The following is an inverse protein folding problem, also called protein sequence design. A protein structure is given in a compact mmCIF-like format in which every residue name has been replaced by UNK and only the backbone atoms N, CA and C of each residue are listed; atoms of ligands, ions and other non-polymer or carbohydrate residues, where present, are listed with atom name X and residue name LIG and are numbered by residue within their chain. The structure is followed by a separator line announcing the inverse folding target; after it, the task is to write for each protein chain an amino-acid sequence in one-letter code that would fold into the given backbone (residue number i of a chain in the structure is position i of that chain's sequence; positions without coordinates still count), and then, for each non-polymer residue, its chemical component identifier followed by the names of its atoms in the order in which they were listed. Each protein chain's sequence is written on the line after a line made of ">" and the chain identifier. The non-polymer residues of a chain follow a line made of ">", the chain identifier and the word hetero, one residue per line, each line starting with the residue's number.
data_IF_823312107969
#
_entry.id   IF_823312107969
#
_cell.length_a   1.000
_cell.length_b   1.000
_cell.length_c   1.000
_cell.angle_alpha   90.00
_cell.angle_beta   90.00
_cell.angle_gamma   90.00
#
_symmetry.space_group_name_H-M   'P 1'
#
loop_
_entity.id
_entity.type
_entity.pdbx_description
1 polymer ?
#
# COMPACT_ATOMS: atom_id res chain seq x y z
N UNK A 1 28.08 17.83 45.19
CA UNK A 1 27.40 17.98 43.37
C UNK A 1 27.86 16.31 43.16
N UNK A 2 29.35 15.34 43.49
CA UNK A 2 29.12 14.43 43.39
C UNK A 2 28.43 13.08 43.18
N UNK A 3 27.96 13.40 44.90
CA UNK A 3 26.79 11.97 45.65
C UNK A 3 25.38 12.07 45.17
N UNK A 4 24.87 13.55 44.52
CA UNK A 4 23.76 13.62 44.06
C UNK A 4 23.61 12.75 42.37
N UNK A 5 24.63 13.16 41.87
CA UNK A 5 25.11 13.01 40.46
C UNK A 5 25.56 11.10 39.96
N UNK A 6 26.11 10.75 41.41
CA UNK A 6 26.49 9.33 41.13
C UNK A 6 24.44 8.54 41.63
N UNK A 7 23.88 8.94 42.76
CA UNK A 7 22.74 8.83 43.15
C UNK A 7 21.49 8.58 41.88
N UNK A 8 21.44 10.00 40.70
CA UNK A 8 20.81 10.08 39.49
C UNK A 8 21.41 9.04 38.51
N UNK A 9 23.00 9.00 38.51
CA UNK A 9 23.45 8.13 37.51
C UNK A 9 23.19 6.33 37.83
N UNK A 10 23.21 6.16 39.44
CA UNK A 10 22.61 4.40 40.22
C UNK A 10 21.24 4.44 39.63
N UNK A 11 19.94 5.61 39.74
CA UNK A 11 18.75 5.62 39.53
C UNK A 11 18.32 5.48 37.81
N UNK A 12 19.55 6.09 37.07
CA UNK A 12 19.26 5.50 35.64
C UNK A 12 19.97 5.04 34.63
N UNK A 13 21.10 4.37 35.17
CA UNK A 13 22.00 3.25 34.92
C UNK A 13 21.19 1.99 34.53
N UNK A 14 20.42 1.94 35.28
CA UNK A 14 19.61 0.16 35.27
C UNK A 14 18.62 0.64 33.97
N UNK A 15 17.93 1.75 34.21
CA UNK A 15 17.29 2.40 32.61
C UNK A 15 17.89 2.01 31.55
N UNK A 16 19.02 2.18 31.41
CA UNK A 16 19.93 2.35 29.87
C UNK A 16 20.52 1.34 29.65
N UNK A 17 21.03 0.47 30.90
CA UNK A 17 21.33 -1.26 30.94
C UNK A 17 20.62 -1.89 30.18
N UNK A 18 19.49 -1.80 30.59
CA UNK A 18 18.14 -3.02 30.64
C UNK A 18 17.56 -2.53 29.81
N UNK A 19 17.11 -1.40 29.26
CA UNK A 19 16.33 -1.05 28.01
C UNK A 19 16.81 -1.91 26.22
N UNK A 20 16.01 -3.11 26.51
CA UNK A 20 16.13 -4.16 25.28
C UNK A 20 16.32 -5.79 25.72
N UNK A 21 16.47 -5.92 27.52
CA UNK A 21 16.66 -7.10 27.73
C UNK A 21 15.37 -7.85 27.92
N UNK A 22 14.45 -8.12 27.47
CA UNK A 22 13.57 -8.89 28.07
C UNK A 22 13.05 -10.26 26.58
N UNK A 23 13.26 -11.17 27.88
CA UNK A 23 13.02 -12.65 27.03
C UNK A 23 12.02 -13.11 26.84
N UNK A 24 11.18 -12.69 25.96
CA UNK A 24 9.31 -13.42 25.15
C UNK A 24 9.71 -15.01 25.25
N UNK A 25 9.04 -15.62 25.90
CA UNK A 25 9.04 -16.93 25.46
C UNK A 25 7.70 -16.94 24.88
N UNK A 26 7.23 -17.33 23.59
CA UNK A 26 6.28 -17.44 22.79
C UNK A 26 6.01 -19.20 22.79
N UNK A 27 4.62 -19.24 22.65
CA UNK A 27 4.45 -20.53 22.05
C UNK A 27 2.98 -20.72 21.48
N UNK A 28 2.86 -21.22 19.73
CA UNK A 28 2.24 -20.79 18.84
C UNK A 28 1.96 -19.39 18.67
N UNK A 29 3.34 -18.24 18.56
CA UNK A 29 2.87 -17.12 18.54
C UNK A 29 2.22 -16.08 19.65
N UNK A 30 1.60 -16.72 20.82
CA UNK A 30 1.16 -15.93 22.01
C UNK A 30 2.34 -16.57 23.23
N UNK A 31 2.74 -15.00 23.63
CA UNK A 31 3.98 -14.84 25.16
C UNK A 31 3.24 -15.36 25.96
N UNK A 32 3.60 -16.69 26.38
CA UNK A 32 3.17 -17.28 27.55
C UNK A 32 4.25 -17.15 28.57
N UNK A 33 5.25 -16.44 28.06
CA UNK A 33 6.08 -15.88 29.44
C UNK A 33 6.82 -14.95 29.27
N UNK A 34 7.14 -13.92 30.55
CA UNK A 34 7.21 -12.83 29.89
C UNK A 34 8.64 -12.43 31.40
N UNK A 35 9.61 -13.30 31.54
CA UNK A 35 10.47 -13.09 32.69
C UNK A 35 10.97 -11.29 32.11
N UNK A 36 11.03 -10.37 32.56
CA UNK A 36 11.24 -9.00 32.53
C UNK A 36 12.01 -8.60 33.73
N UNK A 37 11.92 -9.80 35.14
CA UNK A 37 12.42 -9.48 36.79
C UNK A 37 14.09 -8.81 36.19
N UNK A 38 14.03 -8.00 36.45
CA UNK A 38 15.64 -7.24 36.64
C UNK A 38 16.04 -7.66 37.73
N UNK A 39 16.22 -8.38 38.72
CA UNK A 39 17.05 -8.41 39.93
C UNK A 39 18.30 -7.42 40.20
N UNK A 40 19.24 -7.40 39.12
CA UNK A 40 19.77 -6.54 39.67
C UNK A 40 19.51 -4.41 39.49
N UNK A 41 18.17 -4.21 38.51
CA UNK A 41 18.06 -3.17 38.47
C UNK A 41 16.83 -2.95 39.84
N UNK A 42 16.93 -3.87 40.53
CA UNK A 42 15.86 -3.67 41.97
C UNK A 42 16.84 -3.73 42.79
N UNK A 43 17.94 -3.97 42.79
CA UNK A 43 19.09 -4.09 43.93
C UNK A 43 19.49 -2.50 44.17
N UNK A 44 20.23 -1.87 42.42
CA UNK A 44 20.63 -0.50 42.48
C UNK A 44 19.60 0.40 42.73
N UNK A 45 18.25 0.41 42.37
CA UNK A 45 17.51 1.12 42.75
C UNK A 45 17.23 1.50 44.29
N UNK A 46 16.93 0.35 45.02
CA UNK A 46 16.87 0.38 46.70
C UNK A 46 18.07 1.16 47.19
N UNK A 47 19.24 0.78 46.51
CA UNK A 47 20.83 1.02 46.91
C UNK A 47 20.25 2.93 46.41
N UNK A 48 20.38 2.91 45.37
CA UNK A 48 19.90 4.63 45.07
C UNK A 48 19.12 5.26 45.68
N UNK A 49 17.72 4.72 46.05
CA UNK A 49 16.77 5.51 47.35
C UNK A 49 17.88 5.74 48.83
N UNK A 50 18.10 3.99 48.89
CA UNK A 50 18.70 4.52 50.58
C UNK A 50 19.75 6.01 50.49
N UNK A 51 20.41 5.87 49.29
CA UNK A 51 21.38 7.40 49.00
C UNK A 51 20.94 8.41 49.12
N UNK A 52 19.48 8.72 48.21
CA UNK A 52 18.63 9.62 48.68
C UNK A 52 18.29 9.71 49.18
N UNK A 53 17.32 9.30 50.32
CA UNK A 53 16.60 9.40 51.31
C UNK A 53 17.31 10.15 52.58
N UNK A 54 19.03 9.28 52.61
CA UNK A 54 19.90 9.37 54.03
C UNK A 54 20.56 10.95 53.28
N UNK A 55 20.64 11.21 52.05
CA UNK A 55 21.10 12.69 51.75
C UNK A 55 20.07 14.06 51.88
N UNK A 56 18.74 13.90 51.70
CA UNK A 56 17.69 14.68 52.53
C UNK A 56 17.32 14.91 53.33
N UNK A 57 17.96 13.52 54.78
CA UNK A 57 17.85 13.73 55.48
C UNK A 57 19.16 15.04 56.47
N UNK A 58 20.62 14.69 55.70
CA UNK A 58 21.32 15.66 56.09
C UNK A 58 21.71 16.59 55.51
N UNK A 59 20.13 16.97 54.58
CA UNK A 59 20.52 18.20 53.62
C UNK A 59 19.91 19.27 55.25
N UNK A 60 21.10 19.68 55.63
CA UNK A 60 20.53 21.38 56.17
C UNK A 60 20.49 20.74 58.07
N UNK A 61 21.10 19.45 58.39
CA UNK A 61 21.07 18.43 59.75
C UNK A 61 22.82 19.60 60.24
N UNK A 62 22.57 19.64 61.55
CA UNK A 62 23.52 20.37 62.54
C UNK A 62 24.62 19.84 61.73
N UNK A 63 25.64 20.62 61.21
CA UNK A 63 27.21 19.94 61.29
C UNK A 63 27.55 19.36 60.09
N UNK A 64 26.33 19.51 59.36
CA UNK A 64 26.55 19.04 57.03
C UNK A 64 26.49 20.23 56.56
N UNK A 65 26.70 20.50 55.24
CA UNK A 65 26.28 21.15 54.02
C UNK A 65 25.37 22.30 53.99
N UNK A 66 25.19 23.69 54.10
CA UNK A 66 24.33 24.65 54.09
C UNK A 66 22.82 24.14 52.91
N UNK A 67 21.77 24.22 53.02
CA UNK A 67 21.19 23.56 52.35
C UNK A 67 20.86 24.34 50.98
N UNK A 68 20.88 23.52 49.68
CA UNK A 68 21.02 24.03 48.39
C UNK A 68 19.95 23.14 47.70
N UNK A 69 18.18 23.94 47.61
CA UNK A 69 17.67 23.47 47.03
C UNK A 69 17.65 22.81 45.45
N UNK A 70 18.77 22.78 44.38
CA UNK A 70 19.02 22.40 43.54
C UNK A 70 19.52 20.84 43.85
N UNK A 71 20.13 20.65 45.26
CA UNK A 71 20.66 19.45 45.63
C UNK A 71 19.44 18.72 46.38
N UNK A 72 18.59 19.28 47.20
CA UNK A 72 17.26 18.87 47.33
C UNK A 72 16.24 18.47 46.25
N UNK A 73 16.19 19.22 44.94
CA UNK A 73 15.74 19.07 44.08
C UNK A 73 16.29 17.61 43.26
N UNK A 74 17.05 17.42 43.14
CA UNK A 74 17.47 16.86 42.48
C UNK A 74 17.41 14.83 43.16
N UNK A 75 17.83 15.15 44.32
CA UNK A 75 17.77 13.93 45.70
C UNK A 75 16.56 13.64 45.61
N UNK A 76 15.07 14.03 45.39
CA UNK A 76 13.63 13.85 45.55
C UNK A 76 13.29 13.46 44.14
N UNK A 77 14.17 13.94 42.89
CA UNK A 77 13.81 13.35 41.47
C UNK A 77 14.32 11.80 41.13
N UNK A 78 15.65 11.81 42.29
CA UNK A 78 16.36 10.64 42.40
C UNK A 78 15.35 9.69 43.01
N UNK A 79 15.40 10.14 44.24
CA UNK A 79 14.13 8.95 45.16
C UNK A 79 12.76 8.52 44.44
N UNK A 80 11.72 9.64 43.41
CA UNK A 80 10.81 9.16 42.84
C UNK A 80 11.58 8.03 41.55
N UNK A 81 12.31 8.62 40.75
CA UNK A 81 12.59 7.41 39.30
C UNK A 81 13.19 6.08 40.39
N UNK A 82 14.18 5.94 41.63
CA UNK A 82 13.85 4.85 42.53
C UNK A 82 13.20 4.02 42.68
N UNK A 83 12.09 4.96 43.41
CA UNK A 83 10.13 3.97 43.46
C UNK A 83 9.65 3.78 42.30
N UNK A 84 9.81 4.41 41.27
CA UNK A 84 9.17 4.73 40.07
C UNK A 84 9.98 3.15 39.54
N UNK A 85 11.02 2.58 39.51
CA UNK A 85 11.73 1.60 39.00
C UNK A 85 11.24 0.31 39.76
N UNK A 86 11.27 0.55 41.05
CA UNK A 86 10.84 -0.63 42.28
C UNK A 86 9.13 -1.19 41.64
N UNK A 87 8.75 -0.35 41.22
CA UNK A 87 7.06 -0.82 41.06
C UNK A 87 7.02 -1.30 39.60
N UNK A 88 7.83 -0.91 38.92
CA UNK A 88 8.07 -1.60 37.49
C UNK A 88 8.73 -2.90 37.63
N UNK A 89 9.48 -3.31 38.38
CA UNK A 89 10.67 -4.16 38.77
C UNK A 89 9.95 -5.52 39.50
N UNK A 90 9.18 -4.95 40.59
CA UNK A 90 8.65 -5.87 41.10
C UNK A 90 7.27 -6.37 40.58
N UNK A 91 6.69 -5.69 39.40
CA UNK A 91 5.15 -6.08 38.66
C UNK A 91 4.24 -5.39 39.47
N UNK A 92 4.35 -4.18 39.74
CA UNK A 92 3.05 -3.48 40.42
C UNK A 92 2.43 -2.94 39.63
N UNK A 93 2.85 -2.44 38.57
CA UNK A 93 2.45 -2.16 37.25
C UNK A 93 3.72 -2.21 36.04
N UNK A 94 3.02 -2.43 34.85
CA UNK A 94 3.87 -2.49 33.64
C UNK A 94 3.38 -0.95 32.70
N UNK A 95 4.55 0.17 32.69
CA UNK A 95 4.30 1.15 31.99
C UNK A 95 5.47 0.71 31.19
N UNK A 96 4.50 0.33 29.69
CA UNK A 96 5.24 0.20 28.59
C UNK A 96 5.44 1.29 27.81
N UNK A 97 6.54 2.07 28.43
CA UNK A 97 6.90 3.65 28.41
C UNK A 97 6.65 4.04 26.39
N UNK A 98 7.01 2.68 25.91
CA UNK A 98 7.30 3.32 24.63
C UNK A 98 5.82 3.71 23.95
N UNK A 99 4.51 2.44 24.17
CA UNK A 99 3.42 2.79 23.72
C UNK A 99 2.39 3.68 24.86
N UNK A 100 2.90 4.14 25.79
CA UNK A 100 2.43 4.90 26.65
C UNK A 100 2.43 6.66 25.83
N UNK A 101 3.90 6.56 25.45
CA UNK A 101 4.50 7.66 24.69
C UNK A 101 3.49 7.92 23.75
N UNK A 102 3.68 6.72 22.58
CA UNK A 102 3.06 7.21 21.42
C UNK A 102 1.63 7.26 21.49
N UNK A 103 0.64 6.51 22.31
CA UNK A 103 -0.45 6.68 22.68
C UNK A 103 -0.47 8.74 23.38
N UNK A 104 0.08 8.83 24.25
CA UNK A 104 0.60 10.51 24.60
C UNK A 104 0.62 11.22 23.42
N UNK A 105 1.54 10.89 22.53
CA UNK A 105 1.69 11.68 21.51
C UNK A 105 0.90 11.45 20.69
N UNK A 106 -0.06 10.37 20.04
CA UNK A 106 -0.75 10.69 19.41
C UNK A 106 -2.14 11.20 19.91
N UNK A 107 -2.92 11.33 21.24
CA UNK A 107 -3.64 12.10 22.00
C UNK A 107 -3.13 14.09 21.43
N UNK A 108 -1.74 13.87 22.14
CA UNK A 108 -1.71 15.29 21.79
C UNK A 108 -1.61 15.88 20.46
N UNK A 109 -0.64 15.38 19.53
CA UNK A 109 -0.57 15.84 18.31
C UNK A 109 -1.34 15.57 16.98
N UNK A 110 -1.90 14.42 17.48
CA UNK A 110 -2.57 13.40 16.16
C UNK A 110 -2.00 12.29 15.90
N UNK A 111 -2.38 11.29 15.13
CA UNK A 111 -1.93 10.43 14.61
C UNK A 111 -0.60 10.23 14.04
N UNK A 112 0.33 10.19 13.57
CA UNK A 112 1.39 10.29 12.42
C UNK A 112 1.35 9.63 11.33
N UNK A 113 1.48 9.96 10.04
CA UNK A 113 1.78 9.28 9.05
C UNK A 113 2.96 8.03 9.29
N UNK A 114 2.74 6.96 8.45
CA UNK A 114 3.90 6.21 8.44
C UNK A 114 5.08 6.16 7.76
N UNK A 115 5.93 6.44 7.82
CA UNK A 115 7.41 7.19 7.22
C UNK A 115 7.48 6.00 6.37
N UNK A 116 7.51 6.30 4.85
CA UNK A 116 8.53 5.19 3.61
C UNK A 116 9.17 4.92 4.06
N UNK A 117 9.85 3.48 3.24
CA UNK A 117 10.74 3.06 4.12
C UNK A 117 12.30 2.92 2.73
N UNK A 118 11.84 4.03 2.05
CA UNK A 118 12.82 4.22 0.68
C UNK A 118 13.30 2.81 0.24
N UNK A 119 11.79 1.77 -0.57
CA UNK A 119 12.10 1.07 -1.79
C UNK A 119 12.86 1.87 -3.02
N UNK A 120 14.20 1.59 -3.49
CA UNK A 120 14.94 2.44 -4.59
C UNK A 120 14.73 3.35 -5.07
N UNK A 121 14.92 4.54 -4.77
CA UNK A 121 15.12 5.68 -5.26
C UNK A 121 15.34 6.22 -7.09
N UNK A 122 15.72 4.79 -7.48
CA UNK A 122 15.93 4.47 -9.09
C UNK A 122 14.25 4.01 -9.56
N UNK A 123 13.46 3.47 -8.85
CA UNK A 123 11.84 3.09 -9.22
C UNK A 123 11.62 3.94 -9.11
N UNK A 124 11.45 4.90 -8.20
CA UNK A 124 11.12 6.25 -7.50
C UNK A 124 11.33 7.54 -9.52
N UNK A 125 12.70 7.43 -9.90
CA UNK A 125 12.93 8.12 -10.98
C UNK A 125 12.04 7.61 -12.28
N UNK A 126 12.39 5.89 -12.30
CA UNK A 126 11.57 5.61 -13.51
C UNK A 126 9.98 6.24 -13.44
N UNK A 127 9.62 6.10 -12.42
CA UNK A 127 8.37 6.50 -12.22
C UNK A 127 7.81 7.36 -12.43
N UNK A 128 8.43 8.24 -11.91
CA UNK A 128 8.47 10.04 -12.36
C UNK A 128 8.83 10.23 -13.71
N UNK A 129 10.07 9.54 -14.18
CA UNK A 129 10.06 9.98 -15.31
C UNK A 129 8.65 9.37 -16.85
N UNK A 130 8.05 8.40 -16.47
CA UNK A 130 6.44 8.42 -16.72
C UNK A 130 5.51 8.94 -16.73
N UNK A 131 5.58 9.21 -15.24
CA UNK A 131 4.63 10.20 -14.81
C UNK A 131 4.73 11.58 -16.04
N UNK A 132 5.82 11.98 -16.30
CA UNK A 132 6.12 13.23 -16.57
C UNK A 132 5.68 13.30 -18.09
N UNK A 133 6.22 12.41 -18.77
CA UNK A 133 6.11 12.15 -20.41
C UNK A 133 4.82 11.44 -20.80
N UNK A 134 4.02 10.82 -19.71
CA UNK A 134 2.62 10.51 -20.02
C UNK A 134 2.06 11.41 -19.56
N UNK A 135 2.11 12.78 -18.99
CA UNK A 135 1.48 13.96 -18.48
C UNK A 135 1.68 15.01 -19.51
N UNK A 136 2.60 14.92 -20.29
CA UNK A 136 2.62 15.77 -21.63
C UNK A 136 2.21 14.93 -22.67
N UNK A 137 1.88 13.41 -23.23
CA UNK A 137 1.26 13.35 -24.42
C UNK A 137 -0.11 13.52 -24.53
N UNK A 138 -0.84 12.40 -23.29
CA UNK A 138 -2.14 12.36 -23.41
C UNK A 138 -3.16 13.48 -23.30
N UNK A 139 -4.32 13.44 -23.23
CA UNK A 139 -4.90 14.73 -23.66
C UNK A 139 -5.85 14.97 -22.29
N UNK A 140 -6.49 16.27 -21.96
CA UNK A 140 -7.03 16.77 -20.70
C UNK A 140 -7.48 15.36 -20.06
N UNK A 141 -9.11 15.29 -20.70
CA UNK A 141 -9.55 14.31 -19.86
C UNK A 141 -9.06 13.14 -19.87
N UNK A 142 -8.05 12.25 -20.22
CA UNK A 142 -7.15 10.84 -19.70
C UNK A 142 -6.30 11.45 -19.21
N UNK A 143 -5.75 12.76 -18.70
CA UNK A 143 -4.83 13.36 -17.30
C UNK A 143 -5.73 13.63 -16.66
N UNK A 144 -6.60 13.93 -16.43
CA UNK A 144 -7.73 14.16 -15.09
C UNK A 144 -8.44 12.36 -14.89
N UNK A 145 -8.28 11.40 -15.73
CA UNK A 145 -8.87 10.29 -15.29
C UNK A 145 -7.60 9.55 -14.53
N UNK A 146 -6.30 9.97 -15.06
CA UNK A 146 -5.07 9.23 -14.48
C UNK A 146 -4.92 10.11 -13.18
N UNK A 147 -5.11 11.26 -12.63
CA UNK A 147 -5.38 11.88 -11.39
C UNK A 147 -6.39 11.19 -10.79
N UNK A 148 -7.23 10.78 -10.89
CA UNK A 148 -8.63 10.55 -10.28
C UNK A 148 -8.36 9.05 -9.91
N UNK A 149 -7.73 8.35 -10.47
CA UNK A 149 -7.07 7.21 -10.56
C UNK A 149 -5.91 7.11 -9.57
N UNK A 150 -5.03 8.16 -9.47
CA UNK A 150 -4.43 8.09 -7.90
C UNK A 150 -5.02 8.26 -6.99
N UNK A 151 -5.68 9.25 -7.19
CA UNK A 151 -6.48 10.02 -5.81
C UNK A 151 -7.25 8.88 -5.38
N UNK A 152 -8.01 7.76 -6.20
CA UNK A 152 -8.83 6.88 -5.55
C UNK A 152 -7.73 5.61 -4.67
N UNK A 153 -6.51 5.76 -5.62
CA UNK A 153 -5.15 4.29 -4.83
C UNK A 153 -5.01 4.69 -3.61
N UNK A 154 -4.86 6.02 -3.58
CA UNK A 154 -4.12 7.02 -1.92
C UNK A 154 -5.18 6.60 -1.52
N UNK A 155 -6.48 6.71 -1.48
CA UNK A 155 -7.69 6.74 -0.46
C UNK A 155 -7.78 5.72 -0.68
N UNK A 156 -7.80 4.50 -0.97
CA UNK A 156 -7.95 2.84 -0.94
C UNK A 156 -7.01 2.46 -0.06
N UNK A 157 -5.74 2.74 -0.68
CA UNK A 157 -4.62 2.19 0.19
C UNK A 157 -4.28 2.50 1.55
N UNK A 158 -4.52 3.99 2.03
CA UNK A 158 -4.76 4.69 2.95
C UNK A 158 -5.72 4.06 4.00
N UNK A 159 -7.23 3.99 3.38
CA UNK A 159 -8.24 3.50 4.38
C UNK A 159 -8.20 1.98 4.57
N UNK A 160 -6.94 1.25 3.72
CA UNK A 160 -6.91 -0.33 4.37
C UNK A 160 -5.98 -0.53 5.38
N UNK A 161 -4.62 0.39 5.40
CA UNK A 161 -4.09 0.96 5.92
C UNK A 161 -4.72 1.63 7.57
N UNK A 162 -5.46 2.22 7.42
CA UNK A 162 -5.90 2.93 8.91
C UNK A 162 -6.96 1.87 9.60
N UNK A 163 -7.26 1.01 8.83
CA UNK A 163 -8.52 -0.03 8.79
C UNK A 163 -7.63 -0.82 9.65
N UNK A 164 -6.64 -1.64 9.31
CA UNK A 164 -5.53 -2.91 9.76
C UNK A 164 -4.55 -2.09 10.68
N UNK A 165 -4.46 -0.58 10.50
CA UNK A 165 -3.60 -0.12 11.94
C UNK A 165 -4.79 -0.27 13.43
N UNK A 166 -6.40 0.13 12.88
CA UNK A 166 -7.06 0.06 13.97
C UNK A 166 -7.44 -1.07 14.54
N UNK A 167 -7.24 -2.41 13.55
CA UNK A 167 -8.10 -3.18 13.98
C UNK A 167 -6.75 -4.46 14.73
N UNK A 168 -5.15 -3.66 14.85
CA UNK A 168 -4.05 -4.10 14.99
C UNK A 168 -3.34 -3.85 16.51
N UNK A 169 -4.02 -2.71 16.91
CA UNK A 169 -4.19 -1.71 18.59
C UNK A 169 -2.69 -0.81 18.16
N UNK A 170 -2.26 -0.38 16.62
CA UNK A 170 -1.44 0.61 16.14
C UNK A 170 -2.01 1.76 16.03
N UNK A 171 -2.53 2.86 17.15
CA UNK A 171 -3.40 3.77 17.26
C UNK A 171 -2.47 5.41 16.63
N UNK A 172 -1.01 5.45 17.30
CA UNK A 172 -0.44 5.92 16.44
C UNK A 172 0.09 6.34 14.64
N UNK A 173 -0.69 5.74 14.07
CA UNK A 173 -0.30 5.54 12.49
C UNK A 173 -0.78 5.54 11.75
N UNK A 174 -1.49 6.78 10.92
CA UNK A 174 -2.60 6.66 10.02
C UNK A 174 -2.29 8.00 9.05
N UNK A 175 -2.83 7.23 7.75
CA UNK A 175 -2.51 8.24 6.67
C UNK A 175 -3.93 9.31 6.90
N UNK A 176 -3.45 10.63 6.51
CA UNK A 176 -4.39 11.98 6.24
C UNK A 176 -5.09 11.60 4.99
N UNK A 177 -5.91 12.00 4.85
CA UNK A 177 -6.66 12.20 3.16
C UNK A 177 -6.59 13.43 2.68
N UNK A 178 -5.58 13.99 2.24
CA UNK A 178 -6.42 15.42 1.60
C UNK A 178 -7.47 15.39 0.68
N UNK A 179 -8.11 16.65 0.62
CA UNK A 179 -9.20 16.99 -0.24
C UNK A 179 -8.85 16.65 -1.62
N UNK A 180 -9.72 16.29 -2.42
CA UNK A 180 -9.44 15.89 -4.00
C UNK A 180 -9.19 17.17 -4.77
N UNK A 181 -8.19 17.03 -6.04
CA UNK A 181 -7.98 18.25 -6.72
C UNK A 181 -9.60 18.70 -7.03
N UNK A 182 -9.72 20.28 -7.01
CA UNK A 182 -10.95 20.84 -7.92
C UNK A 182 -10.77 20.67 -9.16
N UNK A 183 -10.31 19.88 -9.67
CA UNK A 183 -10.14 20.06 -11.32
C UNK A 183 -10.79 18.66 -11.41
N UNK A 184 -10.89 17.94 -10.52
CA UNK A 184 -12.07 16.43 -10.46
C UNK A 184 -13.59 17.05 -10.47
N UNK A 185 -14.40 16.45 -11.14
CA UNK A 185 -15.78 16.55 -11.07
C UNK A 185 -16.41 15.60 -9.98
N UNK A 186 -17.96 15.32 -9.85
CA UNK A 186 -18.55 14.69 -9.07
C UNK A 186 -18.11 13.09 -9.79
N UNK A 187 -18.45 12.70 -10.66
CA UNK A 187 -18.43 11.23 -11.31
C UNK A 187 -16.78 10.87 -10.98
N UNK A 188 -15.64 11.75 -10.94
CA UNK A 188 -14.53 11.36 -10.32
C UNK A 188 -14.40 11.11 -8.83
N UNK A 189 -14.93 12.23 -7.69
CA UNK A 189 -15.33 11.66 -6.84
C UNK A 189 -15.93 10.32 -6.54
N UNK A 190 -17.33 10.12 -6.85
CA UNK A 190 -17.94 8.94 -7.30
C UNK A 190 -17.27 8.07 -7.14
N UNK A 191 -16.43 7.68 -8.20
CA UNK A 191 -15.08 6.85 -8.28
C UNK A 191 -14.22 6.46 -7.36
N UNK A 192 -13.61 7.98 -6.86
CA UNK A 192 -12.82 7.67 -5.00
C UNK A 192 -13.28 7.12 -4.64
N UNK A 193 -14.52 7.90 -4.08
CA UNK A 193 -15.76 7.24 -2.65
C UNK A 193 -15.83 5.77 -2.88
N UNK A 194 -16.33 5.09 -4.05
CA UNK A 194 -16.50 3.54 -4.45
C UNK A 194 -15.47 2.95 -4.36
N UNK A 195 -14.08 3.54 -4.54
CA UNK A 195 -12.71 2.82 -4.47
C UNK A 195 -12.47 2.66 -2.74
N UNK A 196 -12.81 3.98 -2.45
CA UNK A 196 -13.10 3.99 -0.31
C UNK A 196 -13.71 2.60 0.18
N UNK A 197 -15.23 2.24 -0.16
CA UNK A 197 -16.48 1.94 0.44
C UNK A 197 -15.98 -0.02 0.32
N UNK A 198 -15.14 0.04 -1.00
CA UNK A 198 -14.64 -1.32 -1.73
C UNK A 198 -13.40 -1.41 -0.62
N UNK A 199 -12.47 -0.99 -0.03
CA UNK A 199 -11.73 -0.88 0.66
C UNK A 199 -11.68 -1.47 1.99
N UNK A 200 -13.27 -0.64 2.59
CA UNK A 200 -14.15 -0.72 3.36
C UNK A 200 -14.24 -1.85 4.09
N UNK A 201 -14.97 -2.49 2.66
CA UNK A 201 -16.04 -3.92 2.88
C UNK A 201 -14.75 -5.08 2.87
N UNK A 202 -13.94 -4.95 2.12
CA UNK A 202 -12.61 -5.92 1.48
C UNK A 202 -11.53 -5.98 3.19
N UNK A 203 -11.79 -4.71 4.25
CA UNK A 203 -10.75 -4.79 5.10
C UNK A 203 -11.98 -5.77 6.50
N UNK A 204 -13.11 -5.19 6.13
CA UNK A 204 -14.01 -5.61 7.66
C UNK A 204 -14.01 -7.33 7.57
N UNK A 205 -14.00 -8.29 6.80
CA UNK A 205 -13.80 -9.71 6.96
C UNK A 205 -12.39 -10.48 7.10
N UNK A 206 -11.24 -9.59 6.61
CA UNK A 206 -10.01 -10.15 6.13
C UNK A 206 -8.58 -9.58 6.96
N UNK A 207 -8.89 -8.87 8.46
CA UNK A 207 -7.31 -8.29 8.52
C UNK A 207 -6.97 -9.50 9.96
N UNK A 208 -5.81 -9.86 9.83
CA UNK A 208 -5.11 -10.68 10.12
C UNK A 208 -3.93 -10.01 11.04
N UNK A 209 -3.89 -9.79 12.00
CA UNK A 209 -2.61 -9.02 13.09
C UNK A 209 -1.82 -9.83 13.43
N UNK A 210 -2.20 -11.27 13.35
CA UNK A 210 -0.97 -11.75 13.68
C UNK A 210 0.21 -12.44 12.51
N UNK A 211 -0.38 -12.28 11.57
CA UNK A 211 0.64 -12.94 10.04
C UNK A 211 1.86 -11.53 10.25
N UNK A 212 3.27 -12.41 9.91
CA UNK A 212 4.37 -11.43 9.90
C UNK A 212 4.39 -10.83 8.47
N UNK A 213 3.66 -11.63 7.25
CA UNK A 213 3.67 -11.21 6.00
C UNK A 213 2.76 -10.19 5.89
N UNK A 214 1.39 -9.90 6.92
CA UNK A 214 0.54 -9.41 6.58
C UNK A 214 0.90 -7.79 6.91
N UNK A 215 1.99 -8.10 8.09
CA UNK A 215 2.44 -6.53 8.80
C UNK A 215 3.33 -5.80 8.24
N UNK A 216 4.79 -6.78 7.23
CA UNK A 216 5.26 -6.49 6.29
C UNK A 216 4.73 -6.25 5.36
N UNK A 217 3.94 -6.32 4.62
CA UNK A 217 2.88 -5.77 3.93
C UNK A 217 2.75 -4.31 4.27
N UNK A 218 1.79 -4.38 5.30
CA UNK A 218 0.81 -2.83 5.79
C UNK A 218 2.02 -1.87 6.16
N UNK A 219 2.76 -2.27 6.87
CA UNK A 219 3.77 -1.65 7.46
C UNK A 219 4.77 -0.83 6.40
N UNK A 220 5.46 -2.02 5.48
CA UNK A 220 6.06 -1.53 4.53
C UNK A 220 5.73 -1.14 3.12
N UNK A 221 5.33 -2.04 2.65
CA UNK A 221 4.68 -2.23 0.98
C UNK A 221 3.50 -0.93 0.57
N UNK A 222 2.49 -0.83 1.39
CA UNK A 222 1.26 -0.52 1.26
C UNK A 222 1.42 1.00 1.81
N UNK A 223 2.38 1.21 3.08
CA UNK A 223 2.53 2.44 3.33
C UNK A 223 3.60 3.29 2.30
N UNK A 224 4.59 2.59 1.59
CA UNK A 224 5.50 3.25 0.40
C UNK A 224 4.30 3.48 -0.62
N UNK A 225 3.87 2.64 -1.27
CA UNK A 225 2.92 2.78 -2.19
C UNK A 225 1.99 4.13 -2.24
N UNK A 226 1.25 4.27 -1.13
CA UNK A 226 0.93 5.61 -0.89
C UNK A 226 1.55 6.98 -1.03
N UNK A 227 2.94 6.85 -0.48
CA UNK A 227 3.90 7.72 -0.36
C UNK A 227 4.03 8.15 -2.25
N UNK A 228 4.30 7.04 -2.73
CA UNK A 228 4.64 7.03 -4.55
C UNK A 228 3.45 7.63 -4.99
N UNK A 229 2.19 7.00 -5.07
CA UNK A 229 1.12 7.26 -5.55
C UNK A 229 1.02 8.80 -4.79
N UNK A 230 1.22 9.44 -3.93
CA UNK A 230 1.07 11.13 -3.74
C UNK A 230 2.52 11.89 -4.14
N UNK A 231 3.69 11.37 -4.37
CA UNK A 231 4.38 11.85 -5.14
C UNK A 231 4.34 11.92 -6.92
N UNK A 232 3.44 10.92 -7.02
CA UNK A 232 2.99 10.78 -9.06
C UNK A 232 1.51 11.53 -8.86
N UNK A 233 0.85 11.54 -7.83
CA UNK A 233 -0.34 12.26 -7.85
C UNK A 233 -0.20 14.54 -8.21
N UNK A 234 1.15 14.46 -7.30
CA UNK A 234 1.80 16.02 -7.49
C UNK A 234 1.77 16.21 -8.73
N UNK A 235 2.46 15.44 -9.26
CA UNK A 235 3.17 15.37 -10.87
C UNK A 235 2.36 15.84 -11.72
N UNK A 236 1.27 14.44 -11.67
CA UNK A 236 0.21 14.43 -12.99
C UNK A 236 -0.70 16.05 -12.59
N UNK A 237 -0.78 16.81 -11.53
CA UNK A 237 -1.82 17.84 -11.06
C UNK A 237 -1.16 19.14 -11.87
N UNK A 238 0.74 19.44 -11.05
CA UNK A 238 0.95 20.27 -12.11
C UNK A 238 1.01 20.08 -13.18
N UNK A 239 1.10 18.74 -13.72
CA UNK A 239 1.23 18.88 -15.34
C UNK A 239 -0.13 19.35 -16.32
N UNK A 240 -1.50 18.82 -15.51
CA UNK A 240 -2.47 19.55 -15.53
C UNK A 240 -2.56 20.83 -15.63
N UNK A 241 -2.30 21.75 -14.71
CA UNK A 241 -2.40 22.60 -14.21
C UNK A 241 -1.66 23.48 -15.33
N UNK A 242 -0.82 23.10 -15.34
CA UNK A 242 0.67 23.90 -16.35
C UNK A 242 -0.02 23.79 -17.59
N UNK A 243 -0.56 22.99 -18.03
CA UNK A 243 -0.90 22.77 -19.53
C UNK A 243 -2.46 23.29 -19.81
N UNK A 244 -3.10 23.09 -18.55
CA UNK A 244 -4.93 23.03 -19.24
C UNK A 244 -5.70 24.18 -17.96
N UNK A 245 -4.68 24.74 -16.97
CA UNK A 245 -5.26 25.44 -16.14
C UNK A 245 -5.98 24.51 -15.18
N UNK A 246 -7.37 24.90 -14.58
CA UNK A 246 -7.72 24.59 -13.37
C UNK A 246 -9.36 24.44 -13.68
N UNK A 247 -9.69 24.21 -15.15
CA UNK A 247 -11.10 24.12 -15.76
C UNK A 247 -11.43 22.87 -16.31
N UNK A 248 -12.02 22.29 -15.70
CA UNK A 248 -12.49 20.79 -15.94
C UNK A 248 -12.91 20.57 -17.66
N UNK A 249 -12.88 19.71 -18.65
CA UNK A 249 -13.63 19.82 -19.59
C UNK A 249 -14.97 18.97 -19.54
N UNK A 250 -15.55 19.12 -20.44
CA UNK A 250 -16.67 18.14 -20.60
C UNK A 250 -16.80 16.74 -21.10
N UNK A 251 -16.84 15.49 -20.39
CA UNK A 251 -16.52 14.05 -21.13
C UNK A 251 -17.27 14.18 -22.34
N UNK A 252 -16.55 13.72 -23.32
CA UNK A 252 -17.42 12.99 -24.17
C UNK A 252 -17.54 11.21 -24.04
N UNK A 253 -19.34 10.64 -23.98
CA UNK A 253 -19.29 9.74 -24.04
C UNK A 253 -18.40 8.94 -25.17
N UNK A 254 -17.70 8.17 -25.04
CA UNK A 254 -16.93 7.32 -25.89
C UNK A 254 -17.59 6.04 -26.70
N UNK A 255 -17.98 5.73 -27.95
CA UNK A 255 -18.52 4.43 -28.36
C UNK A 255 -17.82 3.60 -28.20
N UNK A 256 -18.25 2.17 -27.82
CA UNK A 256 -17.51 0.88 -27.96
C UNK A 256 -17.47 0.73 -29.57
N UNK A 257 -15.91 0.89 -30.00
CA UNK A 257 -15.25 0.37 -31.06
C UNK A 257 -14.28 0.10 -30.64
N UNK A 258 -14.27 -1.46 -31.82
CA UNK A 258 -12.95 -2.25 -31.94
C UNK A 258 -12.79 -2.20 -33.03
N UNK A 259 -12.65 -1.32 -34.36
CA UNK A 259 -12.39 -1.01 -35.98
C UNK A 259 -10.84 -0.69 -35.83
N UNK A 260 -10.34 -0.55 -35.13
CA UNK A 260 -8.58 -0.84 -35.17
C UNK A 260 -8.01 -2.19 -35.43
N UNK A 261 -8.96 -2.88 -34.81
CA UNK A 261 -8.04 -4.42 -35.28
C UNK A 261 -9.05 -5.19 -36.19
N UNK A 262 -8.63 -5.56 -37.51
CA UNK A 262 -9.32 -5.66 -38.66
C UNK A 262 -10.06 -8.03 -38.19
N UNK A 263 -10.42 -7.72 -37.19
CA UNK A 263 -11.19 -8.76 -36.81
C UNK A 263 -12.02 -9.09 -35.48
N UNK A 264 -13.14 -9.96 -35.72
CA UNK A 264 -13.95 -10.09 -34.45
C UNK A 264 -14.43 -11.42 -34.03
N UNK A 265 -14.76 -11.55 -33.10
CA UNK A 265 -14.95 -12.83 -32.26
C UNK A 265 -15.93 -13.83 -33.54
N UNK A 266 -15.74 -15.16 -33.69
CA UNK A 266 -16.37 -15.74 -34.46
C UNK A 266 -16.03 -15.70 -36.24
N UNK A 267 -15.42 -14.34 -36.67
CA UNK A 267 -14.53 -14.54 -37.78
C UNK A 267 -13.81 -15.88 -37.97
N UNK A 268 -13.84 -16.29 -39.20
CA UNK A 268 -13.09 -17.36 -39.80
C UNK A 268 -11.64 -17.30 -40.05
N UNK A 269 -10.32 -17.53 -40.13
CA UNK A 269 -8.88 -18.02 -40.30
C UNK A 269 -9.10 -17.07 -41.40
N UNK A 270 -9.97 -17.28 -42.99
CA UNK A 270 -9.83 -16.21 -44.11
C UNK A 270 -10.53 -15.47 -43.96
N UNK A 271 -11.46 -14.54 -43.28
CA UNK A 271 -12.10 -12.89 -43.08
C UNK A 271 -10.54 -12.93 -42.17
N UNK A 272 -10.11 -13.58 -41.32
CA UNK A 272 -8.85 -12.23 -40.88
C UNK A 272 -8.13 -12.73 -41.45
N UNK A 273 -7.15 -13.32 -42.22
CA UNK A 273 -6.45 -13.34 -43.24
C UNK A 273 -6.53 -11.93 -44.51
N UNK A 274 -7.62 -12.05 -44.47
CA UNK A 274 -8.53 -10.86 -45.54
C UNK A 274 -8.33 -9.49 -44.97
N UNK A 275 -8.53 -9.76 -43.62
CA UNK A 275 -8.97 -8.13 -42.97
C UNK A 275 -6.94 -7.59 -42.67
N UNK A 276 -6.33 -8.71 -42.62
CA UNK A 276 -4.93 -8.09 -41.80
C UNK A 276 -3.82 -8.38 -43.49
N UNK A 277 -4.57 -8.64 -44.87
CA UNK A 277 -3.91 -8.95 -46.08
C UNK A 277 -2.49 -9.76 -45.60
N UNK A 278 -2.99 -10.89 -44.94
CA UNK A 278 -1.82 -11.62 -44.49
C UNK A 278 -1.54 -12.91 -44.91
N UNK A 279 -0.82 -13.55 -45.65
CA UNK A 279 -0.85 -15.28 -45.83
C UNK A 279 -0.32 -15.60 -44.95
N UNK A 280 -0.17 -15.31 -43.96
CA UNK A 280 0.17 -16.44 -42.73
C UNK A 280 -0.32 -17.33 -41.88
N UNK A 281 -0.08 -18.29 -41.97
CA UNK A 281 -0.56 -19.46 -41.59
C UNK A 281 -0.73 -19.36 -39.75
N UNK A 282 -2.08 -20.06 -39.04
CA UNK A 282 -2.03 -20.20 -37.81
C UNK A 282 -1.12 -20.89 -37.13
N UNK A 283 -0.10 -20.80 -35.73
CA UNK A 283 0.61 -21.59 -35.16
C UNK A 283 -0.39 -22.25 -34.37
N UNK A 284 -0.24 -23.88 -33.90
CA UNK A 284 -0.95 -24.75 -33.14
C UNK A 284 -0.34 -24.27 -31.58
N UNK A 285 -1.10 -24.25 -30.24
CA UNK A 285 -0.83 -23.64 -29.07
C UNK A 285 -1.86 -24.55 -28.35
N UNK A 286 -1.36 -24.62 -27.06
CA UNK A 286 -2.07 -25.35 -26.13
C UNK A 286 -2.26 -27.26 -26.46
N UNK A 287 -3.39 -27.75 -25.84
CA UNK A 287 -3.72 -28.58 -26.43
C UNK A 287 -5.15 -28.62 -27.44
N UNK A 288 -5.94 -29.51 -27.73
CA UNK A 288 -6.82 -29.65 -28.54
C UNK A 288 -7.45 -28.82 -29.34
N UNK A 289 -6.71 -28.89 -30.28
CA UNK A 289 -6.72 -28.19 -31.72
C UNK A 289 -6.89 -26.85 -31.74
N UNK A 290 -6.45 -26.20 -30.87
CA UNK A 290 -6.21 -24.53 -31.28
C UNK A 290 -5.08 -24.13 -32.10
N UNK A 291 -5.40 -22.81 -32.53
CA UNK A 291 -4.19 -21.95 -33.14
C UNK A 291 -4.24 -20.77 -33.04
N UNK A 292 -3.35 -19.89 -33.19
CA UNK A 292 -3.00 -18.30 -33.13
C UNK A 292 -2.28 -17.81 -34.22
N UNK A 293 -2.45 -16.90 -34.72
CA UNK A 293 -2.07 -16.09 -35.78
C UNK A 293 -1.40 -14.83 -34.70
N UNK A 294 -0.28 -14.13 -34.68
CA UNK A 294 0.67 -13.27 -33.71
C UNK A 294 1.39 -12.44 -34.89
N UNK A 295 0.78 -10.82 -34.62
CA UNK A 295 0.90 -9.46 -35.65
C UNK A 295 1.74 -8.56 -34.34
N UNK A 296 3.16 -9.26 -34.11
CA UNK A 296 4.09 -8.72 -32.84
C UNK A 296 4.29 -7.20 -33.12
N UNK A 297 4.45 -7.18 -34.78
CA UNK A 297 4.75 -5.86 -35.23
C UNK A 297 3.33 -4.59 -35.07
N UNK A 298 2.46 -5.19 -34.85
CA UNK A 298 1.12 -4.77 -34.54
C UNK A 298 0.88 -4.58 -33.05
N UNK A 299 1.30 -5.66 -32.39
CA UNK A 299 0.66 -5.79 -30.56
C UNK A 299 -0.54 -6.36 -30.95
N UNK A 300 -0.80 -7.44 -31.88
CA UNK A 300 -2.25 -8.25 -32.05
C UNK A 300 -1.96 -9.67 -31.99
N UNK A 301 -2.82 -10.54 -30.67
CA UNK A 301 -2.53 -11.92 -30.86
C UNK A 301 -3.73 -12.32 -31.40
N UNK A 302 -4.02 -13.13 -32.12
CA UNK A 302 -5.74 -13.99 -32.44
C UNK A 302 -5.45 -15.36 -32.67
N UNK A 303 -6.28 -15.85 -30.96
CA UNK A 303 -6.60 -17.30 -31.36
C UNK A 303 -7.85 -18.21 -31.65
N UNK A 304 -7.86 -19.21 -31.98
CA UNK A 304 -8.93 -19.41 -33.16
C UNK A 304 -9.10 -20.79 -32.46
N UNK A 305 -10.23 -21.24 -32.43
CA UNK A 305 -10.90 -23.06 -31.94
C UNK A 305 -10.49 -24.19 -32.89
N UNK A 306 -10.98 -25.22 -32.71
CA UNK A 306 -10.67 -26.10 -33.33
C UNK A 306 -11.25 -26.16 -34.60
N UNK A 307 -12.46 -24.95 -34.70
CA UNK A 307 -13.00 -25.02 -36.12
C UNK A 307 -12.72 -24.01 -36.73
N UNK A 308 -11.22 -23.34 -36.71
CA UNK A 308 -11.18 -22.13 -37.37
C UNK A 308 -11.18 -20.87 -37.31
N UNK A 309 -12.13 -20.92 -35.96
CA UNK A 309 -13.32 -19.54 -35.65
C UNK A 309 -12.80 -18.38 -34.79
N UNK A 310 -12.80 -17.38 -34.76
CA UNK A 310 -11.74 -16.45 -34.07
C UNK A 310 -12.39 -16.63 -32.57
N UNK A 311 -11.33 -16.95 -31.29
CA UNK A 311 -11.84 -17.04 -30.14
C UNK A 311 -11.38 -16.50 -28.90
N UNK A 312 -10.57 -15.49 -29.47
CA UNK A 312 -9.81 -14.41 -28.45
C UNK A 312 -8.68 -13.50 -29.61
N UNK A 313 -8.98 -12.59 -29.38
CA UNK A 313 -8.42 -11.12 -29.57
C UNK A 313 -7.67 -10.55 -28.46
N UNK A 314 -6.33 -10.37 -28.69
CA UNK A 314 -5.53 -9.91 -27.31
C UNK A 314 -4.67 -8.57 -28.51
N UNK A 315 -4.96 -7.52 -27.62
CA UNK A 315 -4.10 -6.32 -27.80
C UNK A 315 -2.74 -6.03 -26.88
N UNK A 316 -1.56 -5.69 -26.87
CA UNK A 316 -0.88 -5.41 -26.42
C UNK A 316 0.14 -4.28 -26.90
N UNK A 317 1.19 -3.69 -26.08
CA UNK A 317 2.18 -2.44 -26.82
C UNK A 317 3.13 -3.16 -28.26
N UNK A 318 3.36 -3.22 -28.81
CA UNK A 318 3.01 -1.64 -29.87
C UNK A 318 1.78 -0.98 -30.12
N UNK A 319 0.81 -2.07 -29.74
CA UNK A 319 -1.12 -1.39 -30.41
C UNK A 319 -1.17 0.23 -29.74
N UNK A 320 -1.03 1.07 -31.10
CA UNK A 320 -1.37 2.55 -31.14
C UNK A 320 -3.16 2.87 -31.15
N UNK A 321 -3.94 1.90 -31.84
CA UNK A 321 -5.11 1.90 -32.21
C UNK A 321 -6.12 1.78 -30.75
N UNK A 322 -7.35 1.73 -30.64
CA UNK A 322 -8.40 1.81 -29.61
C UNK A 322 -8.90 0.44 -29.91
N UNK A 323 -9.01 -0.74 -28.75
CA UNK A 323 -9.59 -1.82 -29.00
C UNK A 323 -11.36 -1.87 -27.89
N UNK A 324 -12.18 -1.76 -28.11
CA UNK A 324 -13.11 -1.97 -27.44
C UNK A 324 -13.35 -0.86 -26.72
N UNK A 325 -12.80 0.38 -27.29
CA UNK A 325 -13.03 1.54 -26.86
C UNK A 325 -11.67 2.37 -25.99
N UNK A 326 -10.90 1.10 -25.49
CA UNK A 326 -9.58 1.50 -24.47
C UNK A 326 -8.32 1.31 -25.37
N UNK A 327 -7.12 2.12 -24.94
CA UNK A 327 -6.06 2.36 -25.55
C UNK A 327 -5.19 1.36 -24.28
N UNK A 328 -3.83 0.79 -25.10
CA UNK A 328 -2.82 0.44 -23.97
C UNK A 328 -2.42 2.03 -23.86
N UNK A 329 -2.33 1.52 -22.19
CA UNK A 329 -1.61 2.93 -21.38
C UNK A 329 -3.39 3.72 -20.53
N UNK A 330 -4.47 3.45 -21.43
CA UNK A 330 -5.21 3.80 -20.57
C UNK A 330 -5.60 3.49 -18.77
N UNK A 331 -6.00 4.30 -18.21
CA UNK A 331 -5.82 4.27 -16.37
C UNK A 331 -7.80 3.70 -15.98
N UNK A 332 -7.38 3.12 -15.02
CA UNK A 332 -8.43 2.39 -14.48
C UNK A 332 -9.77 3.59 -14.36
N UNK A 333 -9.77 4.54 -14.28
CA UNK A 333 -10.99 5.81 -14.45
C UNK A 333 -11.18 5.55 -15.93
N UNK A 334 -10.13 5.87 -16.81
CA UNK A 334 -10.42 5.36 -18.05
C UNK A 334 -11.62 4.23 -18.57
N UNK A 335 -10.86 3.23 -18.15
CA UNK A 335 -11.98 1.87 -18.05
C UNK A 335 -13.55 2.21 -17.84
N UNK A 336 -12.92 2.75 -16.56
CA UNK A 336 -14.51 2.80 -15.45
C UNK A 336 -15.29 3.80 -16.69
N UNK A 337 -15.06 4.74 -16.94
CA UNK A 337 -15.61 5.73 -17.63
C UNK A 337 -15.98 5.02 -19.36
N UNK A 338 -15.12 4.22 -19.79
CA UNK A 338 -15.59 3.50 -21.54
C UNK A 338 -16.80 2.08 -21.08
N UNK A 339 -16.27 1.54 -19.93
CA UNK A 339 -17.02 0.09 -19.96
C UNK A 339 -17.51 -0.05 -18.90
N UNK A 340 -17.67 1.12 -18.07
CA UNK A 340 -18.86 1.24 -17.04
C UNK A 340 -18.37 1.23 -15.20
N UNK A 341 -18.84 1.44 -14.64
CA UNK A 341 -18.76 1.49 -12.80
C UNK A 341 -18.19 0.55 -11.92
N UNK A 342 -18.12 -0.61 -12.71
CA UNK A 342 -17.63 -2.34 -11.98
C UNK A 342 -16.47 -2.51 -11.87
N UNK A 343 -15.32 -1.68 -12.60
CA UNK A 343 -14.15 -2.32 -13.08
C UNK A 343 -12.93 -1.48 -11.53
N UNK A 344 -13.77 -0.98 -10.60
CA UNK A 344 -12.48 -1.00 -9.29
C UNK A 344 -12.34 -2.35 -8.72
N UNK A 345 -11.40 -2.71 -9.19
CA UNK A 345 -10.64 -3.97 -8.29
C UNK A 345 -9.84 -3.01 -7.09
N UNK A 346 -9.48 -3.35 -6.06
CA UNK A 346 -8.86 -2.85 -5.53
C UNK A 346 -8.27 -4.68 -4.89
N UNK A 347 -7.01 -4.50 -5.32
CA UNK A 347 -6.32 -5.68 -4.95
C UNK A 347 -5.60 -5.44 -3.62
N UNK A 348 -6.23 -6.29 -2.57
CA UNK A 348 -5.34 -6.11 -1.59
C UNK A 348 -5.41 -7.97 -0.95
N UNK A 349 -3.74 -7.84 -0.13
CA UNK A 349 -3.28 -9.00 0.34
C UNK A 349 -4.46 -9.31 0.87
N UNK A 350 -5.37 -10.71 0.54
CA UNK A 350 -6.77 -10.60 1.54
C UNK A 350 -6.24 -11.99 2.29
N UNK A 351 -4.91 -12.34 2.83
CA UNK A 351 -4.74 -13.22 3.61
C UNK A 351 -3.24 -13.18 3.57
N UNK A 352 -2.80 -14.25 4.34
CA UNK A 352 -1.17 -14.06 4.52
C UNK A 352 -0.60 -14.68 3.14
N UNK A 353 -1.03 -16.04 2.38
CA UNK A 353 -0.65 -16.58 1.36
C UNK A 353 -0.84 -15.38 0.31
N UNK A 354 -1.79 -14.59 0.27
CA UNK A 354 -1.76 -12.94 -0.81
C UNK A 354 -0.13 -12.41 -0.30
N UNK A 355 -0.28 -11.96 0.94
CA UNK A 355 0.72 -10.66 0.80
C UNK A 355 2.22 -11.41 1.01
N UNK A 356 2.36 -12.88 1.21
CA UNK A 356 3.47 -13.64 0.83
C UNK A 356 3.98 -13.16 -0.48
N UNK A 357 2.99 -14.03 -1.06
CA UNK A 357 2.97 -14.16 -2.91
C UNK A 357 3.43 -12.31 -3.35
N UNK A 358 2.97 -11.33 -2.76
CA UNK A 358 2.75 -9.96 -3.10
C UNK A 358 4.37 -9.11 -3.09
N UNK A 359 4.82 -9.56 -2.08
CA UNK A 359 5.97 -9.04 -1.30
C UNK A 359 7.11 -10.14 -2.01
N UNK A 360 6.91 -11.30 -2.72
CA UNK A 360 7.71 -12.10 -3.55
C UNK A 360 7.60 -11.91 -4.60
N UNK A 361 6.67 -11.28 -5.30
CA UNK A 361 6.61 -10.52 -6.58
C UNK A 361 7.73 -9.38 -6.90
N UNK A 362 7.13 -8.47 -5.64
CA UNK A 362 7.97 -6.98 -5.57
C UNK A 362 9.73 -7.24 -5.21
N UNK A 363 10.14 -8.27 -4.85
CA UNK A 363 11.26 -8.75 -4.32
C UNK A 363 12.15 -9.36 -5.68
N UNK A 364 11.39 -9.88 -6.50
CA UNK A 364 12.29 -9.96 -7.74
C UNK A 364 12.53 -9.02 -8.74
N UNK A 365 11.60 -7.64 -8.63
CA UNK A 365 12.16 -6.96 -9.57
C UNK A 365 12.01 -7.17 -11.04
N UNK A 366 10.79 -8.12 -11.05
CA UNK A 366 10.75 -9.45 -12.39
C UNK A 366 9.84 -7.73 -12.88
N UNK A 367 10.01 -7.94 -14.41
CA UNK A 367 8.80 -7.42 -15.12
C UNK A 367 8.01 -8.08 -15.36
N UNK A 368 7.42 -8.68 -14.24
CA UNK A 368 6.31 -9.81 -13.94
C UNK A 368 4.95 -9.16 -14.65
N UNK A 369 4.54 -9.89 -15.46
CA UNK A 369 3.19 -10.00 -16.09
C UNK A 369 1.97 -10.70 -14.62
N UNK A 370 1.78 -9.80 -13.79
CA UNK A 370 1.03 -9.77 -12.93
C UNK A 370 -0.33 -9.20 -13.18
N UNK A 371 -0.49 -9.59 -13.94
CA UNK A 371 -2.18 -8.49 -14.91
C UNK A 371 -3.34 -9.14 -13.50
N UNK A 372 -3.92 -7.88 -13.68
CA UNK A 372 -5.04 -7.82 -13.02
C UNK A 372 -6.23 -8.46 -13.73
N UNK A 373 -6.36 -9.49 -13.56
CA UNK A 373 -7.25 -10.63 -14.61
C UNK A 373 -8.44 -9.83 -13.83
N UNK A 374 -9.56 -8.83 -14.80
CA UNK A 374 -10.92 -8.66 -14.45
C UNK A 374 -11.80 -9.48 -15.82
N UNK A 375 -12.21 -10.49 -15.62
CA UNK A 375 -13.10 -11.26 -16.54
C UNK A 375 -14.82 -10.70 -16.44
N UNK A 376 -15.02 -10.34 -17.65
CA UNK A 376 -16.59 -9.66 -17.29
C UNK A 376 -17.52 -10.23 -18.62
N UNK A 377 -18.66 -10.74 -18.53
CA UNK A 377 -19.71 -11.18 -19.58
C UNK A 377 -20.07 -9.90 -19.85
N UNK A 378 -19.07 -9.48 -20.92
CA UNK A 378 -20.29 -7.93 -22.18
C UNK A 378 -21.44 -8.85 -22.33
N UNK A 379 -21.60 -9.79 -22.85
CA UNK A 379 -23.10 -10.51 -22.90
C UNK A 379 -23.12 -12.07 -22.61
N UNK A 380 -23.69 -12.81 -22.85
CA UNK A 380 -23.88 -14.09 -22.55
C UNK A 380 -22.99 -15.10 -23.56
N UNK A 381 -22.18 -14.10 -24.26
CA UNK A 381 -21.28 -14.59 -25.36
C UNK A 381 -19.53 -13.82 -25.56
N UNK A 382 -19.44 -13.24 -24.68
CA UNK A 382 -18.00 -12.22 -24.67
C UNK A 382 -17.45 -11.69 -23.36
N UNK A 383 -16.59 -12.25 -23.41
CA UNK A 383 -15.52 -12.16 -22.19
C UNK A 383 -14.48 -10.96 -22.62
N UNK A 384 -14.03 -9.81 -21.42
CA UNK A 384 -13.10 -8.94 -21.93
C UNK A 384 -12.10 -8.78 -20.30
N UNK A 385 -11.59 -9.20 -20.47
CA UNK A 385 -10.27 -9.51 -20.08
C UNK A 385 -9.32 -8.27 -19.81
N UNK A 386 -9.35 -7.64 -18.66
CA UNK A 386 -7.70 -6.70 -19.19
C UNK A 386 -6.56 -6.76 -18.06
N UNK A 387 -5.37 -6.15 -18.22
CA UNK A 387 -4.09 -6.68 -17.84
C UNK A 387 -3.31 -5.31 -17.74
N UNK A 388 -2.55 -5.53 -16.86
CA UNK A 388 -1.09 -4.48 -16.47
C UNK A 388 -0.64 -4.51 -15.07
N UNK A 389 0.60 -4.34 -15.05
CA UNK A 389 1.54 -4.42 -13.81
C UNK A 389 0.54 -3.93 -12.51
N UNK A 390 0.22 -4.39 -11.19
CA UNK A 390 -0.01 -4.14 -10.46
C UNK A 390 0.02 -2.67 -9.24
N UNK A 391 0.85 -2.02 -10.13
CA UNK A 391 1.12 -1.07 -9.40
C UNK A 391 0.90 0.19 -10.41
N UNK A 392 1.19 -0.03 -11.46
CA UNK A 392 1.18 0.80 -12.39
C UNK A 392 -0.44 1.01 -13.07
N UNK A 393 -1.90 1.66 -12.78
CA UNK A 393 -2.95 2.04 -12.52
C UNK A 393 -3.54 1.92 -14.17
N UNK A 394 -2.93 1.40 -15.29
CA UNK A 394 -2.67 1.62 -16.62
C UNK A 394 -2.86 -0.11 -17.07
N UNK A 395 -3.58 0.11 -18.17
CA UNK A 395 -3.78 -1.25 -19.19
C UNK A 395 -2.54 -1.43 -19.87
N UNK A 396 -1.95 -2.76 -19.97
CA UNK A 396 -0.83 -3.26 -20.98
C UNK A 396 -1.54 -3.68 -22.01
N UNK A 397 -2.15 -4.70 -21.45
CA UNK A 397 -3.07 -5.78 -22.19
C UNK A 397 -4.42 -5.86 -22.39
N UNK A 398 -5.77 -5.61 -23.20
CA UNK A 398 -7.02 -5.70 -23.54
C UNK A 398 -7.15 -7.01 -24.46
N UNK A 399 -7.68 -8.22 -23.85
CA UNK A 399 -8.09 -9.42 -24.42
C UNK A 399 -9.97 -9.78 -24.43
N UNK A 400 -10.30 -10.00 -25.32
CA UNK A 400 -11.54 -9.58 -25.95
C UNK A 400 -11.98 -11.31 -26.45
N UNK A 401 -12.69 -12.38 -25.94
CA UNK A 401 -12.54 -13.44 -25.77
C UNK A 401 -13.85 -14.28 -25.88
N UNK A 402 -14.16 -15.46 -26.51
CA UNK A 402 -15.71 -16.20 -25.92
C UNK A 402 -15.67 -16.59 -24.82
N UNK A 403 -16.65 -16.27 -24.00
CA UNK A 403 -16.27 -17.50 -22.64
C UNK A 403 -16.22 -18.50 -22.48
N UNK A 404 -15.28 -19.15 -21.56
CA UNK A 404 -15.00 -20.02 -21.45
C UNK A 404 -16.17 -21.44 -20.83
N UNK A 405 -17.05 -22.31 -21.35
CA UNK A 405 -17.71 -23.27 -21.15
C UNK A 405 -17.28 -23.44 -19.25
N UNK A 406 -18.17 -23.65 -18.46
CA UNK A 406 -17.74 -23.91 -17.25
C UNK A 406 -17.13 -25.52 -17.64
N UNK A 407 -15.91 -25.43 -16.44
CA UNK A 407 -15.08 -26.56 -16.72
C UNK A 407 -16.18 -27.78 -15.58
N UNK A 408 -16.49 -28.60 -16.34
CA UNK A 408 -16.99 -30.00 -15.96
C UNK A 408 -16.28 -30.12 -14.54
N UNK A 409 -15.88 -30.22 -13.95
CA UNK A 409 -14.73 -30.54 -12.63
C UNK A 409 -15.28 -31.92 -12.71
#
# INVERSE_FOLDING_TARGET
>A
MRRPVVALILGLLPFWLFLGTSQQTTVNGRVVQDTSFNILGLILAIAGLVMAVKMLIKDGAYGEPQRWWLRSVLAVLAAALCIFQIGQTSGFYKVELGREFVELKTRLFGPSEPGARSLAPELDKASRARVEQRAASVDQVVLRDDIATSVARIYANGTLFNLYAAACDDPGRRFRFEEAPTLLGDDDRAFIEKSKSLAEQNASDRIDCTSPSTREFMRDWLADDVHRDRAALALQVEAYRKRFGDTPVEEVKQALSSKDVPARLGDTLEAVQTGFTTPRVPVPVGNAGESKLDFPEQGIDIRFDAENRVKAITVRAPFAGRFVGLKIGDSRRTVNRVIGGAWINVRFPYDNKSAALDIDVRRKVLPTDYQWLDTRAGSDKTELTLAGPVYASYVDEITLSMPQPPRSN
#
